data_IF_965045414330
#
_entry.id   IF_965045414330
#
_cell.length_a   1.000
_cell.length_b   1.000
_cell.length_c   1.000
_cell.angle_alpha   90.00
_cell.angle_beta   90.00
_cell.angle_gamma   90.00
#
_symmetry.space_group_name_H-M   'P 1'
#
loop_
_entity.id
_entity.type
_entity.pdbx_description
1 polymer ?
#
# COMPACT_ATOMS: atom_id res chain seq x y z
N UNK A 1 -10.08 12.96 -39.03
CA UNK A 1 -10.66 12.48 -37.88
C UNK A 1 -9.45 12.95 -36.89
N UNK A 2 -9.91 13.94 -35.95
CA UNK A 2 -8.53 14.46 -34.60
C UNK A 2 -8.18 13.22 -33.88
N UNK A 3 -7.45 12.53 -33.46
CA UNK A 3 -7.00 11.89 -32.53
C UNK A 3 -7.37 12.61 -31.57
N UNK A 4 -8.25 12.33 -30.13
CA UNK A 4 -8.50 12.52 -29.17
C UNK A 4 -7.52 12.99 -28.32
N UNK A 5 -6.87 14.65 -28.36
CA UNK A 5 -5.12 14.54 -27.72
C UNK A 5 -5.65 13.79 -26.34
N UNK A 6 -4.49 13.13 -26.26
CA UNK A 6 -4.38 12.94 -24.63
C UNK A 6 -3.51 13.77 -23.70
N UNK A 7 -4.44 14.39 -23.29
CA UNK A 7 -4.32 15.64 -22.60
C UNK A 7 -3.46 15.58 -21.29
N UNK A 8 -3.43 14.32 -20.69
CA UNK A 8 -2.95 13.58 -19.52
C UNK A 8 -1.37 13.21 -19.80
N UNK A 9 -1.07 12.64 -21.50
CA UNK A 9 0.57 12.71 -21.74
C UNK A 9 1.13 14.23 -21.86
N UNK A 10 0.32 15.25 -22.08
CA UNK A 10 0.80 16.57 -21.99
C UNK A 10 1.55 17.15 -20.66
N UNK A 11 1.32 16.62 -19.66
CA UNK A 11 0.99 17.15 -18.19
C UNK A 11 2.51 16.35 -17.79
N UNK A 12 3.36 17.20 -17.03
CA UNK A 12 4.80 16.74 -16.14
C UNK A 12 4.28 15.92 -15.12
N UNK A 13 5.20 14.59 -15.30
CA UNK A 13 5.27 13.89 -14.63
C UNK A 13 4.83 14.13 -13.05
N UNK A 14 5.63 15.33 -12.08
CA UNK A 14 5.10 15.06 -10.84
C UNK A 14 3.52 16.17 -10.67
N UNK A 15 2.97 16.36 -11.37
CA UNK A 15 1.46 16.60 -11.84
C UNK A 15 0.43 15.46 -11.48
N UNK A 16 1.47 14.56 -12.72
CA UNK A 16 0.51 13.32 -12.68
C UNK A 16 0.79 12.08 -11.23
N UNK A 17 2.26 12.74 -10.45
CA UNK A 17 2.38 11.72 -9.61
C UNK A 17 1.32 12.59 -8.37
N UNK A 18 0.92 13.97 -8.42
CA UNK A 18 -0.24 14.22 -7.44
C UNK A 18 -1.36 14.17 -7.75
N UNK A 19 -1.78 14.16 -8.82
CA UNK A 19 -3.32 13.33 -9.13
C UNK A 19 -2.93 11.95 -8.60
N UNK A 20 -1.90 10.92 -9.05
CA UNK A 20 -2.52 9.16 -8.51
C UNK A 20 -2.26 9.62 -7.03
N UNK A 21 -1.52 10.07 -6.71
CA UNK A 21 -1.42 10.01 -4.91
C UNK A 21 -2.61 10.14 -4.32
N UNK A 22 -3.81 10.76 -4.55
CA UNK A 22 -5.41 10.86 -4.22
C UNK A 22 -5.76 9.36 -4.79
N UNK A 23 -5.37 8.72 -5.45
CA UNK A 23 -6.13 7.33 -6.04
C UNK A 23 -5.81 6.13 -5.24
N UNK A 24 -6.73 5.11 -5.15
CA UNK A 24 -6.22 4.34 -4.84
C UNK A 24 -5.44 3.11 -6.01
N UNK A 25 -4.08 2.69 -5.66
CA UNK A 25 -3.33 2.36 -6.38
C UNK A 25 -4.15 1.08 -7.33
N UNK A 26 -4.70 0.49 -7.28
CA UNK A 26 -5.66 -0.39 -7.99
C UNK A 26 -5.80 0.58 -9.34
N UNK A 27 -6.83 1.45 -9.07
CA UNK A 27 -7.00 2.14 -9.99
C UNK A 27 -6.54 2.88 -10.76
N UNK A 28 -5.02 3.13 -10.47
CA UNK A 28 -4.01 4.27 -10.86
C UNK A 28 -4.19 2.84 -11.95
N UNK A 29 -3.36 1.48 -11.38
CA UNK A 29 -2.91 0.41 -12.36
C UNK A 29 -3.88 0.20 -13.47
N UNK A 30 -5.12 -0.17 -12.76
CA UNK A 30 -5.87 -0.59 -13.97
C UNK A 30 -6.52 0.94 -15.11
N UNK A 31 -6.46 1.75 -14.89
CA UNK A 31 -6.60 3.41 -15.78
C UNK A 31 -5.52 3.57 -16.23
N UNK A 32 -4.08 3.50 -15.68
CA UNK A 32 -3.19 3.66 -17.06
C UNK A 32 -2.34 2.26 -17.69
N UNK A 33 -2.82 1.04 -16.64
CA UNK A 33 -2.90 -0.44 -17.79
C UNK A 33 -3.49 -0.10 -19.30
N UNK A 34 -4.30 0.31 -18.94
CA UNK A 34 -5.63 0.13 -20.01
C UNK A 34 -5.03 1.71 -21.16
N UNK A 35 -4.62 2.88 -20.72
CA UNK A 35 -5.27 3.67 -21.56
C UNK A 35 -3.90 3.62 -22.85
N UNK A 36 -2.72 3.20 -22.28
CA UNK A 36 -1.64 2.98 -24.17
C UNK A 36 -0.41 2.22 -23.35
N UNK A 37 0.17 2.06 -24.44
CA UNK A 37 1.80 1.09 -24.29
C UNK A 37 2.66 2.09 -23.43
N UNK A 38 2.53 3.45 -23.43
CA UNK A 38 3.52 4.89 -22.69
C UNK A 38 2.77 4.51 -21.33
N UNK A 39 2.04 4.17 -21.02
CA UNK A 39 1.28 4.59 -19.45
C UNK A 39 1.44 3.24 -18.72
N UNK A 40 1.07 2.06 -19.61
CA UNK A 40 1.26 0.99 -18.79
C UNK A 40 1.92 0.37 -17.75
N UNK A 41 3.37 1.22 -17.55
CA UNK A 41 3.73 0.92 -16.42
C UNK A 41 4.18 1.85 -16.04
N UNK A 42 3.71 2.87 -15.71
CA UNK A 42 3.97 4.33 -15.11
C UNK A 42 3.60 4.34 -13.47
N UNK A 43 2.26 3.50 -13.67
CA UNK A 43 2.29 3.17 -12.11
C UNK A 43 3.12 2.88 -11.29
N UNK A 44 4.12 2.04 -11.52
CA UNK A 44 5.36 1.78 -11.16
C UNK A 44 6.27 2.60 -10.61
N UNK A 45 6.24 3.96 -11.32
CA UNK A 45 7.26 5.04 -11.20
C UNK A 45 6.61 5.88 -9.82
N UNK A 46 5.12 5.49 -9.26
CA UNK A 46 4.62 6.89 -8.79
C UNK A 46 4.81 6.60 -7.53
N UNK A 47 5.29 7.69 -6.61
CA UNK A 47 6.14 6.95 -5.26
C UNK A 47 5.24 7.16 -3.91
N UNK A 48 3.67 7.40 -4.57
CA UNK A 48 2.51 7.20 -3.47
C UNK A 48 2.11 6.31 -3.99
N UNK A 49 2.01 4.99 -2.84
CA UNK A 49 1.14 4.10 -3.06
C UNK A 49 -0.24 3.92 -1.76
N UNK A 50 -1.47 3.96 -1.83
CA UNK A 50 -2.23 3.20 -1.33
C UNK A 50 -3.22 2.07 -1.77
N UNK A 51 -3.41 1.60 -1.12
CA UNK A 51 -3.85 0.30 -1.19
C UNK A 51 -5.46 0.34 0.18
N UNK A 52 -6.40 0.08 -0.51
CA UNK A 52 -7.35 -0.06 0.57
C UNK A 52 -7.79 -1.88 0.40
N UNK A 53 -7.54 -2.64 1.43
CA UNK A 53 -7.19 -3.94 1.38
C UNK A 53 -8.84 -4.91 1.26
N UNK A 54 -10.12 -3.93 1.60
CA UNK A 54 -11.10 -4.09 1.14
C UNK A 54 -11.73 -4.38 -0.01
N UNK A 55 -11.18 -3.71 -0.58
CA UNK A 55 -11.78 -3.61 -2.16
C UNK A 55 -10.67 -3.99 -3.15
N UNK A 56 -10.29 -4.53 -2.42
CA UNK A 56 -9.15 -5.87 -3.13
C UNK A 56 -9.88 -6.93 -3.85
N UNK A 57 -9.80 -7.81 -4.80
CA UNK A 57 -10.98 -8.64 -5.78
C UNK A 57 -10.15 -10.02 -4.38
N UNK A 58 -9.48 -10.07 -3.16
CA UNK A 58 -9.38 -11.58 -2.60
C UNK A 58 -9.14 -11.31 -1.18
N UNK A 59 -9.93 -10.53 -0.49
CA UNK A 59 -10.29 -10.79 0.97
C UNK A 59 -11.18 -12.00 1.43
N UNK A 60 -11.50 -13.12 0.96
CA UNK A 60 -11.93 -14.18 1.33
C UNK A 60 -10.94 -14.75 2.22
N UNK A 61 -11.86 -14.82 3.85
CA UNK A 61 -10.34 -15.22 5.11
C UNK A 61 -10.56 -16.69 4.85
N UNK A 62 -11.20 -17.27 3.80
CA UNK A 62 -11.80 -18.88 4.13
C UNK A 62 -11.18 -19.97 3.10
N UNK A 63 -11.06 -19.12 1.68
CA UNK A 63 -10.36 -19.46 0.53
C UNK A 63 -8.47 -19.50 0.58
N UNK A 64 -7.71 -20.61 0.20
CA UNK A 64 -6.25 -21.11 0.30
C UNK A 64 -5.56 -20.68 -1.40
N UNK A 65 -6.90 -19.81 -1.87
CA UNK A 65 -6.05 -18.95 -2.96
C UNK A 65 -5.02 -18.07 -3.10
N UNK A 66 -4.20 -18.88 -3.64
CA UNK A 66 -2.65 -18.26 -3.29
C UNK A 66 -2.61 -17.83 -5.39
N UNK A 67 -3.32 -16.79 -4.67
CA UNK A 67 -3.25 -15.33 -5.86
C UNK A 67 -2.48 -14.63 -5.60
N UNK A 68 -1.34 -14.12 -6.39
CA UNK A 68 -0.33 -12.87 -5.57
C UNK A 68 -1.21 -11.95 -5.27
N UNK A 69 -1.52 -11.00 -4.34
CA UNK A 69 -2.79 -10.05 -4.38
C UNK A 69 -1.79 -8.67 -5.02
N UNK A 70 -3.08 -7.71 -5.42
CA UNK A 70 -2.30 -6.68 -6.65
C UNK A 70 -1.55 -6.47 -5.60
N UNK A 71 -1.33 -5.83 -3.94
CA UNK A 71 0.10 -5.37 -3.43
C UNK A 71 0.90 -6.14 -3.55
N UNK A 72 1.03 -7.75 -3.96
CA UNK A 72 1.85 -8.06 -4.36
C UNK A 72 2.75 -7.95 -5.63
N UNK A 73 1.78 -7.97 -6.50
CA UNK A 73 2.12 -7.86 -8.20
C UNK A 73 2.71 -6.37 -8.38
N UNK A 74 2.15 -5.29 -7.40
CA UNK A 74 2.46 -3.71 -7.64
C UNK A 74 4.22 -4.01 -6.90
N UNK A 75 4.02 -4.59 -5.73
CA UNK A 75 5.28 -4.25 -4.64
C UNK A 75 6.38 -4.93 -5.65
N UNK A 76 6.37 -6.07 -6.16
CA UNK A 76 7.46 -7.06 -6.96
C UNK A 76 7.71 -6.07 -8.61
N UNK A 77 6.44 -5.60 -8.93
CA UNK A 77 6.32 -5.09 -10.39
C UNK A 77 7.39 -4.10 -10.68
N UNK A 78 7.30 -3.09 -9.03
CA UNK A 78 7.86 -1.68 -9.09
C UNK A 78 9.51 -2.09 -8.92
N UNK A 79 9.71 -2.70 -7.90
CA UNK A 79 11.36 -3.51 -7.61
C UNK A 79 11.83 -4.07 -9.15
N UNK A 80 11.37 -4.65 -10.07
CA UNK A 80 11.43 -4.98 -11.18
C UNK A 80 11.69 -3.96 -12.33
N UNK A 81 10.88 -2.53 -12.10
CA UNK A 81 10.55 -2.29 -13.39
C UNK A 81 11.04 -0.67 -13.24
N UNK A 82 11.76 -0.29 -11.91
CA UNK A 82 12.17 1.22 -11.40
C UNK A 82 12.61 1.35 -10.78
N UNK A 83 14.00 1.98 -10.12
CA UNK A 83 14.52 3.00 -9.27
C UNK A 83 14.03 3.90 -8.60
N UNK A 84 12.86 4.09 -9.07
CA UNK A 84 12.00 5.26 -8.80
C UNK A 84 11.98 5.21 -6.92
N UNK A 85 12.15 6.42 -6.20
CA UNK A 85 12.22 6.23 -4.83
C UNK A 85 10.49 5.52 -4.33
N UNK A 86 10.32 4.78 -3.60
CA UNK A 86 8.49 5.20 -2.81
C UNK A 86 8.91 6.38 -1.41
N UNK A 87 7.94 7.21 -1.47
CA UNK A 87 7.57 8.44 -0.71
C UNK A 87 6.98 7.48 0.42
N UNK A 88 5.89 7.08 -0.27
CA UNK A 88 4.80 6.87 0.94
C UNK A 88 4.05 5.83 0.32
N UNK A 89 3.79 4.68 1.56
CA UNK A 89 2.97 3.49 1.35
C UNK A 89 1.82 3.24 2.57
N UNK A 90 0.44 3.72 2.01
CA UNK A 90 -0.21 3.48 2.71
C UNK A 90 -1.44 2.31 2.56
N UNK A 91 -1.74 1.50 3.75
CA UNK A 91 -2.75 0.79 3.81
C UNK A 91 -4.23 1.03 4.74
N UNK A 92 -5.00 0.82 4.22
CA UNK A 92 -6.39 0.69 4.97
C UNK A 92 -6.97 -0.48 5.13
N UNK A 93 -7.48 -0.96 5.90
CA UNK A 93 -8.37 -1.90 6.74
C UNK A 93 -9.20 -1.34 7.55
N UNK A 94 -10.79 -1.80 6.68
CA UNK A 94 -12.13 -2.50 7.69
C UNK A 94 -11.77 -3.17 8.68
N UNK A 95 -11.28 -4.02 7.69
CA UNK A 95 -11.86 -5.24 8.87
C UNK A 95 -10.13 -6.24 8.56
N UNK A 96 -8.96 -6.12 9.60
CA UNK A 96 -8.18 -6.74 9.94
C UNK A 96 -7.81 -7.63 10.59
N UNK A 97 -7.38 -9.15 10.05
CA UNK A 97 -7.43 -9.90 10.42
C UNK A 97 -5.52 -10.18 10.42
N UNK A 98 -4.82 -10.49 11.51
CA UNK A 98 -3.65 -11.00 11.34
C UNK A 98 -3.39 -12.19 10.75
N UNK A 99 -3.46 -12.18 9.29
CA UNK A 99 -3.22 -13.50 8.55
C UNK A 99 -1.18 -13.31 7.67
N UNK A 100 -0.68 -12.16 8.31
CA UNK A 100 0.45 -12.05 7.77
C UNK A 100 0.97 -11.50 6.44
N UNK A 101 -0.22 -11.32 5.60
CA UNK A 101 -0.06 -10.99 4.49
C UNK A 101 0.68 -9.02 4.56
N UNK A 102 0.18 -8.91 5.68
CA UNK A 102 0.79 -7.18 6.04
C UNK A 102 2.13 -7.21 6.51
N UNK A 103 2.39 -7.99 6.75
CA UNK A 103 4.25 -8.17 7.69
C UNK A 103 5.22 -8.51 6.21
N UNK A 104 4.55 -9.53 5.20
CA UNK A 104 5.35 -9.83 4.23
C UNK A 104 5.16 -8.61 2.80
N UNK A 105 4.22 -7.64 3.19
CA UNK A 105 4.13 -6.48 2.22
C UNK A 105 5.02 -5.51 2.83
N UNK A 106 5.18 -5.36 4.31
CA UNK A 106 5.87 -4.20 4.70
C UNK A 106 7.66 -5.08 4.43
N UNK A 107 7.84 -6.21 4.69
CA UNK A 107 9.13 -6.58 4.76
C UNK A 107 10.22 -6.45 2.98
N UNK A 108 8.77 -6.19 2.24
CA UNK A 108 9.09 -5.99 0.36
C UNK A 108 9.22 -4.60 0.42
N UNK A 109 8.50 -3.62 1.04
CA UNK A 109 7.98 -2.34 1.43
C UNK A 109 9.75 -1.79 1.71
N UNK A 110 10.48 -2.29 2.39
CA UNK A 110 11.66 -1.60 3.26
C UNK A 110 13.08 -2.07 1.91
N UNK A 111 12.72 -2.98 0.98
CA UNK A 111 13.83 -2.91 0.04
C UNK A 111 13.35 -2.44 -0.77
N UNK A 112 12.60 -0.91 -0.53
CA UNK A 112 11.87 -0.24 -1.61
C UNK A 112 13.10 0.94 -1.47
N UNK A 113 13.69 1.80 -2.14
CA UNK A 113 14.72 3.05 -2.12
C UNK A 113 13.78 4.06 -1.54
N UNK A 114 14.63 4.59 -0.40
CA UNK A 114 13.62 6.22 0.41
C UNK A 114 12.23 6.03 1.01
N UNK A 115 11.59 5.04 1.81
CA UNK A 115 10.36 4.86 2.11
C UNK A 115 10.39 6.22 3.30
N UNK A 116 9.52 6.88 2.89
CA UNK A 116 9.71 8.56 4.15
C UNK A 116 8.75 7.97 4.92
N UNK A 117 7.11 7.12 4.67
CA UNK A 117 6.00 7.28 5.45
C UNK A 117 5.29 6.36 5.04
N UNK A 118 4.67 5.86 6.15
CA UNK A 118 4.10 4.22 6.38
C UNK A 118 2.82 4.60 7.36
N UNK A 119 2.36 4.40 6.73
CA UNK A 119 0.41 4.85 7.17
C UNK A 119 -0.47 3.37 7.20
N UNK A 120 -0.93 3.05 8.10
CA UNK A 120 -1.74 2.11 8.60
C UNK A 120 -2.67 2.24 9.15
N UNK A 121 -4.07 2.30 8.47
CA UNK A 121 -5.47 2.57 9.12
C UNK A 121 -6.05 1.51 9.48
N UNK A 122 -6.74 1.11 11.02
CA UNK A 122 -7.48 0.15 10.75
C UNK A 122 -8.65 0.87 11.62
N UNK A 123 -9.80 0.40 10.67
CA UNK A 123 -10.96 1.66 11.24
C UNK A 123 -11.66 0.26 11.91
N UNK A 124 -11.15 -0.71 12.25
CA UNK A 124 -12.29 -1.96 12.54
C UNK A 124 -13.41 -2.14 13.42
N UNK A 125 -14.29 -1.96 12.46
CA UNK A 125 -15.61 -2.32 12.57
C UNK A 125 -15.98 -3.21 13.78
N UNK A 126 -15.69 -4.22 13.62
CA UNK A 126 -16.27 -5.93 13.85
C UNK A 126 -15.64 -5.76 15.65
N UNK A 127 -14.37 -5.27 15.85
CA UNK A 127 -14.06 -5.11 17.60
C UNK A 127 -15.08 -5.69 18.68
N UNK A 128 -16.84 -5.14 18.11
CA UNK A 128 -17.69 -5.61 18.92
C UNK A 128 -18.36 -7.11 18.96
N UNK A 129 -18.12 -8.14 18.05
CA UNK A 129 -18.43 -9.18 17.78
C UNK A 129 -18.06 -10.30 17.51
N UNK A 130 -16.73 -10.36 18.24
CA UNK A 130 -16.23 -12.04 18.59
C UNK A 130 -15.02 -12.41 19.76
N UNK A 131 -14.84 -12.90 19.66
CA UNK A 131 -14.33 -14.03 20.97
C UNK A 131 -12.76 -13.87 21.24
N UNK A 132 -12.15 -13.84 20.27
CA UNK A 132 -10.79 -13.38 20.26
C UNK A 132 -10.18 -12.47 20.08
N UNK A 133 -10.04 -11.08 20.80
CA UNK A 133 -8.96 -9.69 21.21
C UNK A 133 -7.30 -9.87 20.27
N UNK A 134 -7.02 -10.98 20.03
CA UNK A 134 -5.54 -11.13 19.61
C UNK A 134 -5.20 -11.35 18.04
N UNK A 135 -6.77 -11.71 17.44
CA UNK A 135 -6.63 -11.76 16.28
C UNK A 135 -6.42 -11.13 15.58
N UNK A 136 -7.13 -9.74 15.74
CA UNK A 136 -7.20 -8.07 15.88
C UNK A 136 -6.21 -7.46 16.22
N UNK A 137 -5.15 -7.81 16.80
CA UNK A 137 -4.18 -7.01 17.58
C UNK A 137 -3.20 -6.96 16.09
N UNK A 138 -2.13 -5.82 15.15
CA UNK A 138 -1.29 -5.76 14.73
C UNK A 138 -0.18 -5.38 15.86
N UNK A 139 1.28 -6.50 15.68
CA UNK A 139 2.38 -5.70 16.11
C UNK A 139 3.32 -5.07 14.72
N UNK A 140 3.77 -4.00 15.14
CA UNK A 140 4.62 -3.93 13.82
C UNK A 140 6.45 -4.60 13.77
N UNK A 141 6.72 -5.33 12.99
CA UNK A 141 7.68 -5.77 12.56
C UNK A 141 9.07 -4.97 13.02
N UNK A 142 10.24 -5.45 13.83
CA UNK A 142 11.52 -5.06 14.08
C UNK A 142 11.98 -4.30 12.73
N UNK A 143 11.35 -5.22 11.35
CA UNK A 143 11.90 -4.69 10.20
C UNK A 143 12.01 -3.55 9.83
N UNK A 144 10.47 -2.58 10.57
CA UNK A 144 9.96 -1.39 9.92
C UNK A 144 11.02 -0.48 10.92
N UNK A 145 11.19 -0.96 11.91
CA UNK A 145 12.49 0.09 13.10
C UNK A 145 14.01 -0.15 12.38
N UNK A 146 14.04 -1.01 11.48
CA UNK A 146 15.49 -0.62 10.52
C UNK A 146 15.44 0.28 9.36
N UNK A 147 14.14 0.64 9.04
CA UNK A 147 14.26 1.73 7.81
C UNK A 147 14.74 2.94 8.07
N UNK A 148 15.61 3.33 7.72
CA UNK A 148 16.41 4.57 7.96
C UNK A 148 16.45 5.89 7.37
N UNK A 149 15.34 5.89 6.38
CA UNK A 149 14.74 7.21 6.51
C UNK A 149 12.62 7.57 6.69
N UNK A 150 12.62 6.27 7.29
CA UNK A 150 11.05 6.21 7.39
C UNK A 150 10.96 7.49 8.75
N UNK A 151 10.40 8.56 8.23
CA UNK A 151 9.84 10.17 9.16
C UNK A 151 8.60 9.95 9.57
N UNK A 152 7.51 9.04 9.27
CA UNK A 152 6.55 9.13 9.69
C UNK A 152 5.58 7.68 10.11
N UNK A 153 5.22 7.39 10.93
CA UNK A 153 4.64 5.99 10.98
C UNK A 153 3.42 6.36 12.00
N UNK A 154 2.35 6.74 10.94
CA UNK A 154 0.44 6.76 11.61
C UNK A 154 0.01 5.69 11.48
N UNK A 155 -0.06 5.20 12.71
CA UNK A 155 -0.79 3.92 12.95
C UNK A 155 -2.21 4.22 14.08
N UNK A 156 -3.61 4.51 13.48
CA UNK A 156 -4.61 4.87 13.87
C UNK A 156 -5.23 3.98 15.27
N UNK A 157 -4.39 4.15 16.43
CA UNK A 157 -4.58 4.11 17.73
C UNK A 157 -3.74 3.18 18.05
N UNK A 158 -2.45 3.18 18.46
CA UNK A 158 -1.46 2.68 19.27
C UNK A 158 -1.89 3.31 20.80
N UNK A 159 -2.39 2.56 21.52
CA UNK A 159 -2.01 2.57 22.88
C UNK A 159 -0.33 1.69 23.04
N UNK A 160 0.55 2.39 23.45
CA UNK A 160 2.18 2.22 23.76
C UNK A 160 1.69 1.33 24.91
N UNK A 161 2.54 0.44 25.24
CA UNK A 161 2.17 -0.02 26.24
C UNK A 161 2.95 1.15 26.76
N UNK A 162 2.90 1.60 28.12
CA UNK A 162 3.32 2.54 29.45
C UNK A 162 4.66 1.13 29.16
N UNK A 163 5.62 2.28 29.03
CA UNK A 163 6.60 1.38 30.07
C UNK A 163 6.62 1.37 31.19
N UNK A 164 7.08 0.23 31.96
CA UNK A 164 7.07 0.30 33.00
C UNK A 164 8.12 0.41 33.37
N UNK A 165 8.54 1.95 34.17
CA UNK A 165 9.77 2.69 34.29
C UNK A 165 9.79 1.18 36.02
N UNK A 166 10.97 0.65 35.54
CA UNK A 166 12.02 -0.12 36.64
C UNK A 166 13.76 0.60 36.32
#
# INVERSE_FOLDING_TARGET
MRAKEDRLSELPEPILYHIFSFLPTKEVVISTSLLSKKWRYFWATVPYLYFDINELPRYCPDCNHRTTSLVDHVLHGRRRRTTSSLHRLRFRYRYFRNDGFLNSWMANAVHQQNLQEIDICFENRLHKLECDPTAYSYFLPNTMLSVPNLRTLEQDRFVLPMQAAE
#
